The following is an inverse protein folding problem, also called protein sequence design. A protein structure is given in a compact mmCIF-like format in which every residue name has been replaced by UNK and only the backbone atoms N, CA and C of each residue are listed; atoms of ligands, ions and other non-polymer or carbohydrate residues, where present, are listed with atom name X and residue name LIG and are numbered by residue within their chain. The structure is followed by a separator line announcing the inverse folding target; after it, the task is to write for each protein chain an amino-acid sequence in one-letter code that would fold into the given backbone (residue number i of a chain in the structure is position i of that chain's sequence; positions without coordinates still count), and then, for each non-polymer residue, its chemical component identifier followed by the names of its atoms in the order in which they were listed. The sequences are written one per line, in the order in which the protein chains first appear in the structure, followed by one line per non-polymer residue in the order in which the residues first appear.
data_IF_967090572863
#
_entry.id   IF_967090572863
#
_cell.length_a   1.000
_cell.length_b   1.000
_cell.length_c   1.000
_cell.angle_alpha   90.00
_cell.angle_beta   90.00
_cell.angle_gamma   90.00
#
_symmetry.space_group_name_H-M   'P 1'
#
loop_
_entity.id
_entity.type
_entity.pdbx_description
1 polymer ?
#
# COMPACT_ATOMS: atom_id res chain seq x y z
N UNK A 1 36.17 -38.36 53.22
CA UNK A 1 36.50 -37.14 53.23
C UNK A 1 36.00 -36.37 52.26
N UNK A 2 34.82 -35.80 52.35
CA UNK A 2 34.13 -34.83 51.22
C UNK A 2 34.42 -33.65 51.19
N UNK A 3 35.04 -33.04 50.05
CA UNK A 3 34.99 -31.27 49.80
C UNK A 3 33.86 -30.53 49.79
N UNK A 4 33.55 -28.97 50.50
CA UNK A 4 32.41 -28.43 50.39
C UNK A 4 32.41 -27.81 49.00
N UNK A 5 31.52 -27.59 48.38
CA UNK A 5 31.25 -26.79 47.20
C UNK A 5 31.11 -25.19 47.77
N UNK A 6 32.09 -24.46 46.99
CA UNK A 6 32.27 -22.59 46.75
C UNK A 6 31.10 -22.16 46.21
N UNK A 7 30.61 -21.14 45.98
CA UNK A 7 29.12 -20.53 45.23
C UNK A 7 30.17 -19.87 44.27
N UNK A 8 29.68 -19.77 43.33
CA UNK A 8 29.95 -19.62 41.94
C UNK A 8 29.52 -18.08 41.63
N UNK A 9 30.82 -17.19 41.20
CA UNK A 9 30.74 -15.85 41.28
C UNK A 9 30.15 -15.94 39.44
N UNK A 10 29.63 -14.52 39.23
CA UNK A 10 28.75 -14.44 38.26
C UNK A 10 29.02 -13.36 37.44
N UNK A 11 29.94 -13.27 36.58
CA UNK A 11 31.02 -11.89 36.21
C UNK A 11 29.56 -10.99 36.31
N UNK A 12 29.86 -10.20 36.38
CA UNK A 12 29.28 -8.48 35.75
C UNK A 12 28.95 -8.30 34.99
N UNK A 13 27.70 -8.52 34.04
CA UNK A 13 27.27 -7.83 32.65
C UNK A 13 27.24 -6.13 32.35
N UNK A 14 27.98 -5.84 31.21
CA UNK A 14 27.54 -4.53 30.89
C UNK A 14 26.34 -3.71 31.52
N UNK A 15 27.08 -2.78 32.24
CA UNK A 15 25.83 -1.43 33.02
C UNK A 15 24.91 -0.86 31.51
N UNK A 16 23.54 -1.49 31.84
CA UNK A 16 22.66 -1.08 31.15
C UNK A 16 22.76 1.18 31.02
N UNK A 17 23.42 1.94 29.99
CA UNK A 17 22.80 3.06 30.27
C UNK A 17 22.09 3.82 30.84
N UNK A 18 22.14 5.15 31.73
CA UNK A 18 21.08 5.44 32.37
C UNK A 18 20.47 6.48 31.64
N UNK A 19 19.12 6.81 31.83
CA UNK A 19 18.68 7.71 31.45
C UNK A 19 19.11 8.94 30.80
N UNK A 20 19.85 9.23 31.55
CA UNK A 20 20.40 11.02 31.35
C UNK A 20 21.40 10.09 30.04
N UNK A 21 22.33 9.38 30.36
CA UNK A 21 23.31 9.14 28.72
C UNK A 21 22.39 8.94 27.81
N UNK A 22 21.49 7.99 27.39
CA UNK A 22 20.37 8.12 26.53
C UNK A 22 20.02 9.49 26.19
N UNK A 23 19.14 10.50 26.97
CA UNK A 23 18.91 11.58 26.77
C UNK A 23 20.35 12.43 25.92
N UNK A 24 21.70 12.37 26.32
CA UNK A 24 22.18 13.10 25.84
C UNK A 24 23.31 12.72 24.37
N UNK A 25 22.64 11.48 24.34
CA UNK A 25 22.83 10.85 23.14
C UNK A 25 21.58 11.01 21.98
N UNK A 26 20.42 11.38 22.19
CA UNK A 26 19.48 11.69 21.42
C UNK A 26 19.58 13.19 21.20
N UNK A 27 19.88 13.66 21.98
CA UNK A 27 20.06 15.61 21.97
C UNK A 27 21.46 15.74 21.03
N UNK A 28 22.72 14.53 20.74
CA UNK A 28 23.59 14.89 20.06
C UNK A 28 23.36 14.60 18.49
N UNK A 29 22.83 13.56 18.47
CA UNK A 29 21.96 12.61 16.99
C UNK A 29 20.98 14.15 16.49
N UNK A 30 19.94 14.87 17.32
CA UNK A 30 19.44 15.48 16.88
C UNK A 30 20.23 16.97 16.12
N UNK A 31 20.86 17.26 16.73
CA UNK A 31 22.02 18.41 16.69
C UNK A 31 22.61 18.27 15.49
N UNK A 32 23.17 16.88 15.44
CA UNK A 32 23.93 16.48 13.75
C UNK A 32 23.16 16.74 12.56
N UNK A 33 21.71 16.07 12.41
CA UNK A 33 21.06 15.59 11.53
C UNK A 33 20.38 17.36 11.53
N UNK A 34 20.23 18.55 12.56
CA UNK A 34 20.14 20.12 12.29
C UNK A 34 21.67 20.86 11.02
N UNK A 35 22.26 19.83 11.80
CA UNK A 35 23.56 20.19 10.92
C UNK A 35 23.61 19.97 9.77
N UNK A 36 23.49 18.54 9.56
CA UNK A 36 23.33 18.38 7.74
C UNK A 36 21.92 18.93 6.93
N UNK A 37 21.18 19.22 7.52
CA UNK A 37 19.84 19.65 7.49
C UNK A 37 20.37 21.35 6.61
N UNK A 38 20.96 21.72 7.82
CA UNK A 38 21.03 23.37 6.97
C UNK A 38 22.99 23.46 6.01
N UNK A 39 23.34 22.36 5.93
CA UNK A 39 24.07 22.70 5.14
C UNK A 39 23.78 22.11 3.85
N UNK A 40 22.95 20.98 3.98
CA UNK A 40 21.73 20.89 2.20
C UNK A 40 21.21 22.16 1.84
N UNK A 41 20.42 22.87 2.84
CA UNK A 41 19.67 24.22 2.73
C UNK A 41 20.68 25.19 2.30
N UNK A 42 21.79 25.16 2.56
CA UNK A 42 22.96 26.53 2.04
C UNK A 42 24.06 25.73 0.96
N UNK A 43 23.63 24.36 0.52
CA UNK A 43 23.86 24.18 -1.06
C UNK A 43 23.34 23.82 -2.02
N UNK A 44 22.03 24.74 -2.03
CA UNK A 44 20.98 24.68 -3.24
C UNK A 44 20.86 25.37 -3.77
N UNK A 45 21.12 25.19 -4.93
CA UNK A 45 21.14 26.57 -5.73
C UNK A 45 19.86 27.07 -6.36
N UNK A 46 19.90 28.53 -5.58
CA UNK A 46 18.55 28.89 -6.01
C UNK A 46 18.85 29.35 -7.78
N UNK A 47 17.40 29.23 -8.41
CA UNK A 47 16.93 29.14 -9.63
C UNK A 47 16.73 30.68 -9.76
N UNK A 48 17.25 31.78 -10.74
CA UNK A 48 15.93 33.34 -10.56
C UNK A 48 15.42 33.26 -11.82
N UNK A 49 14.05 33.65 -11.59
CA UNK A 49 12.69 33.77 -12.64
C UNK A 49 13.13 33.90 -13.76
N UNK A 50 12.70 33.26 -14.82
CA UNK A 50 12.28 34.08 -16.12
C UNK A 50 10.90 34.26 -16.48
N UNK A 51 10.59 35.26 -16.61
CA UNK A 51 9.39 35.81 -17.15
C UNK A 51 9.68 34.88 -18.40
N UNK A 52 8.33 34.96 -18.93
CA UNK A 52 7.58 35.03 -20.73
C UNK A 52 6.40 34.72 -21.05
N UNK A 53 6.25 35.85 -21.98
CA UNK A 53 4.74 36.33 -22.00
C UNK A 53 3.77 35.48 -22.70
N UNK A 54 2.62 35.62 -22.48
CA UNK A 54 1.17 34.76 -22.75
C UNK A 54 1.19 35.00 -24.32
N UNK A 55 1.34 34.19 -25.60
CA UNK A 55 1.10 34.32 -26.28
C UNK A 55 -0.40 33.72 -26.74
N UNK A 56 -1.57 34.23 -26.58
CA UNK A 56 -2.56 33.72 -27.18
C UNK A 56 -2.48 33.65 -28.80
N UNK A 57 -3.10 32.09 -29.41
CA UNK A 57 -3.99 32.09 -30.20
C UNK A 57 -5.04 30.59 -29.98
N UNK A 58 -5.96 30.56 -30.43
CA UNK A 58 -6.78 29.79 -30.29
C UNK A 58 -6.42 28.62 -31.77
N UNK A 59 -6.72 27.80 -32.23
CA UNK A 59 -7.61 27.37 -33.23
C UNK A 59 -7.69 25.84 -32.93
N UNK A 60 -9.33 25.49 -32.85
CA UNK A 60 -9.44 23.98 -33.27
C UNK A 60 -10.49 23.96 -34.51
N UNK A 61 -9.96 22.75 -35.36
CA UNK A 61 -10.99 22.07 -35.15
C UNK A 61 -10.72 20.01 -35.74
N UNK A 62 -11.33 19.05 -34.83
CA UNK A 62 -11.66 18.33 -35.15
C UNK A 62 -11.89 17.57 -36.50
N UNK A 63 -10.95 16.05 -36.95
CA UNK A 63 -11.83 14.96 -37.19
C UNK A 63 -11.14 13.97 -37.86
N UNK A 64 -11.33 12.86 -37.32
CA UNK A 64 -11.32 11.51 -38.39
C UNK A 64 -9.79 10.48 -38.48
N UNK A 65 -9.84 9.24 -38.07
CA UNK A 65 -9.71 8.56 -38.30
C UNK A 65 -9.15 7.12 -38.01
N UNK A 66 -9.96 5.97 -37.90
CA UNK A 66 -9.93 4.87 -37.89
C UNK A 66 -8.91 3.84 -38.28
N UNK A 67 -8.82 3.10 -37.06
CA UNK A 67 -7.88 1.95 -37.67
C UNK A 67 -8.79 1.01 -38.63
N UNK A 68 -7.87 -0.74 -39.51
CA UNK A 68 -7.42 -1.49 -38.95
C UNK A 68 -5.97 -2.34 -39.19
N UNK A 69 -5.79 -3.39 -38.77
CA UNK A 69 -6.46 -4.48 -38.08
C UNK A 69 -5.48 -5.16 -37.25
N UNK A 70 -4.91 -6.46 -36.83
CA UNK A 70 -6.17 -7.64 -36.78
C UNK A 70 -5.54 -8.96 -36.47
N UNK A 71 -6.33 -9.94 -35.73
CA UNK A 71 -5.51 -11.12 -35.15
C UNK A 71 -6.36 -11.91 -34.13
N UNK A 72 -7.75 -12.61 -34.07
CA UNK A 72 -7.71 -13.89 -33.99
C UNK A 72 -7.47 -14.76 -32.55
N UNK A 73 -8.08 -14.87 -31.68
CA UNK A 73 -9.80 -15.24 -31.71
C UNK A 73 -10.37 -15.98 -30.32
N UNK A 74 -10.19 -15.46 -29.42
CA UNK A 74 -11.03 -16.28 -28.25
C UNK A 74 -12.43 -15.95 -28.17
N UNK A 75 -13.13 -17.16 -28.15
CA UNK A 75 -14.61 -17.28 -27.72
C UNK A 75 -15.34 -17.10 -26.50
N UNK A 76 -15.36 -15.92 -26.35
CA UNK A 76 -15.35 -14.97 -24.78
C UNK A 76 -16.75 -15.06 -24.26
N UNK A 77 -17.43 -16.42 -24.21
CA UNK A 77 -18.73 -16.46 -23.38
C UNK A 77 -18.65 -16.32 -22.18
N UNK A 78 -18.21 -15.43 -21.24
CA UNK A 78 -17.64 -15.09 -20.31
C UNK A 78 -18.87 -14.36 -19.96
N UNK A 79 -19.69 -14.95 -19.44
CA UNK A 79 -20.85 -15.39 -19.10
C UNK A 79 -21.51 -13.40 -18.71
N UNK A 80 -22.09 -13.10 -19.61
CA UNK A 80 -22.33 -11.76 -19.28
C UNK A 80 -23.73 -11.69 -18.62
N UNK A 81 -23.23 -11.28 -16.89
CA UNK A 81 -24.53 -11.41 -16.05
C UNK A 81 -25.14 -10.41 -16.87
N UNK A 82 -26.46 -10.87 -17.13
CA UNK A 82 -27.82 -9.68 -17.91
C UNK A 82 -28.18 -9.03 -16.43
N UNK A 83 -28.32 -7.68 -16.45
CA UNK A 83 -28.41 -6.71 -15.55
C UNK A 83 -29.91 -6.84 -15.16
N UNK A 84 -30.28 -7.45 -13.55
CA UNK A 84 -31.35 -8.41 -13.53
C UNK A 84 -31.68 -9.27 -12.74
N UNK A 85 -30.45 -10.14 -13.16
CA UNK A 85 -29.96 -11.70 -12.69
C UNK A 85 -28.95 -11.27 -11.62
N UNK A 86 -28.23 -10.59 -11.19
CA UNK A 86 -27.28 -10.81 -9.92
C UNK A 86 -27.77 -10.41 -8.95
N UNK A 87 -27.69 -11.25 -7.77
CA UNK A 87 -28.49 -11.36 -6.58
C UNK A 87 -27.82 -10.69 -5.73
N UNK A 88 -26.80 -10.03 -5.89
CA UNK A 88 -25.77 -8.99 -5.19
C UNK A 88 -26.19 -7.91 -5.38
N UNK A 89 -26.77 -7.36 -4.33
CA UNK A 89 -27.52 -6.21 -3.58
C UNK A 89 -26.27 -4.87 -2.53
N UNK A 90 -25.54 -5.74 -1.82
CA UNK A 90 -24.37 -4.81 -1.30
C UNK A 90 -23.34 -5.67 -2.03
N UNK A 91 -21.80 -5.03 -1.72
CA UNK A 91 -20.94 -5.03 -2.48
C UNK A 91 -19.66 -4.47 -1.10
N UNK A 92 -19.23 -4.94 -0.58
CA UNK A 92 -18.29 -4.46 0.48
C UNK A 92 -16.51 -5.09 0.54
N UNK A 93 -16.11 -3.59 -0.18
CA UNK A 93 -14.20 -3.76 0.13
C UNK A 93 -13.57 -3.81 1.28
N UNK A 94 -13.13 -4.86 2.05
CA UNK A 94 -12.55 -4.68 3.39
C UNK A 94 -10.93 -4.79 2.77
N UNK A 95 -10.72 -3.30 3.20
CA UNK A 95 -9.30 -3.45 2.69
C UNK A 95 -8.35 -2.92 3.49
N UNK A 96 -7.35 -4.11 3.81
CA UNK A 96 -6.29 -4.35 4.72
C UNK A 96 -5.04 -4.07 4.29
N UNK A 97 -3.73 -4.05 5.38
CA UNK A 97 -2.40 -3.24 4.78
C UNK A 97 -0.93 -4.15 4.74
N UNK A 98 -0.54 -4.17 3.63
CA UNK A 98 0.52 -4.25 3.28
C UNK A 98 1.31 -5.69 3.40
N UNK A 99 0.68 -6.53 2.79
CA UNK A 99 0.79 -8.03 2.60
C UNK A 99 1.07 -8.65 0.83
N UNK A 100 2.17 -8.96 0.54
CA UNK A 100 2.28 -9.91 -0.78
C UNK A 100 1.33 -11.09 -0.16
N UNK A 101 1.06 -12.18 -1.59
CA UNK A 101 0.44 -13.11 -1.52
C UNK A 101 0.95 -14.45 -0.68
N UNK A 102 2.42 -14.61 -1.47
CA UNK A 102 3.02 -15.34 -1.17
C UNK A 102 3.54 -15.64 0.71
N UNK A 103 3.26 -14.09 1.21
CA UNK A 103 3.62 -14.25 2.64
C UNK A 103 1.87 -14.77 3.61
N UNK A 104 0.83 -14.33 2.98
CA UNK A 104 -0.30 -14.98 3.63
C UNK A 104 -0.55 -16.53 3.08
N UNK A 105 -0.26 -16.94 1.67
CA UNK A 105 -1.15 -17.98 1.48
C UNK A 105 -0.44 -18.71 -0.09
N UNK A 106 1.06 -18.75 -0.11
CA UNK A 106 1.73 -19.40 -1.00
C UNK A 106 2.15 -20.74 -0.36
N UNK A 107 1.98 -20.99 0.66
CA UNK A 107 1.44 -22.52 1.50
C UNK A 107 0.16 -23.02 0.94
N UNK A 108 -0.81 -22.37 0.51
CA UNK A 108 -2.16 -22.76 0.64
C UNK A 108 -2.17 -23.57 -0.52
N UNK A 109 -3.19 -24.85 -0.16
CA UNK A 109 -3.09 -26.25 -0.90
C UNK A 109 -4.22 -25.70 -2.78
N UNK A 110 -2.70 -25.38 -3.14
CA UNK A 110 -3.54 -25.40 -5.15
C UNK A 110 -3.78 -23.88 -5.82
N UNK A 111 -2.78 -22.88 -4.83
CA UNK A 111 -2.34 -21.77 -5.62
C UNK A 111 -1.49 -21.72 -6.77
N UNK A 112 -1.10 -20.54 -7.16
CA UNK A 112 0.14 -20.65 -7.56
C UNK A 112 1.08 -19.80 -6.42
N UNK A 113 1.96 -20.83 -5.94
CA UNK A 113 2.92 -19.98 -4.32
C UNK A 113 3.74 -20.65 -4.17
N UNK A 114 4.80 -19.83 -3.44
CA UNK A 114 6.18 -19.95 -3.59
C UNK A 114 6.61 -20.71 -2.11
N UNK A 115 7.56 -21.33 -1.96
CA UNK A 115 8.41 -22.02 -0.91
C UNK A 115 9.75 -21.37 -0.75
N UNK A 116 10.35 -20.93 -1.77
CA UNK A 116 11.68 -20.29 -2.03
C UNK A 116 12.16 -18.73 -2.85
N UNK A 117 12.99 -18.20 -2.69
CA UNK A 117 12.65 -16.70 -3.15
C UNK A 117 14.13 -16.35 -3.45
N UNK A 118 14.31 -16.26 -4.42
CA UNK A 118 15.94 -15.29 -5.32
C UNK A 118 16.53 -14.22 -4.75
N UNK A 119 17.95 -13.84 -4.25
CA UNK A 119 18.17 -13.09 -3.82
C UNK A 119 19.14 -11.77 -4.70
N UNK A 120 19.53 -10.93 -4.34
CA UNK A 120 20.55 -10.01 -5.09
C UNK A 120 21.71 -9.88 -3.90
N UNK A 121 22.69 -9.72 -4.47
CA UNK A 121 23.70 -9.34 -3.71
C UNK A 121 23.69 -7.80 -3.87
N UNK A 122 23.36 -7.15 -2.50
CA UNK A 122 22.66 -6.03 -2.45
C UNK A 122 24.48 -4.86 -2.65
N UNK A 123 25.72 -5.04 -2.79
CA UNK A 123 26.28 -4.29 -2.93
C UNK A 123 26.84 -4.52 -4.42
N UNK A 124 26.77 -5.08 -5.43
CA UNK A 124 26.84 -5.44 -6.64
C UNK A 124 25.83 -5.93 -7.89
N UNK A 125 24.64 -5.63 -7.25
CA UNK A 125 23.55 -6.29 -7.72
C UNK A 125 23.08 -7.51 -8.74
N UNK A 126 23.90 -8.45 -7.79
CA UNK A 126 23.86 -9.32 -8.92
C UNK A 126 23.40 -10.27 -8.58
N UNK A 127 22.31 -11.32 -9.24
CA UNK A 127 21.38 -12.80 -8.59
C UNK A 127 22.73 -13.18 -7.63
N UNK A 128 21.86 -13.61 -6.41
CA UNK A 128 22.80 -14.08 -5.32
C UNK A 128 22.25 -15.95 -4.79
N UNK A 129 21.55 -16.78 -5.62
CA UNK A 129 20.85 -17.65 -5.49
C UNK A 129 19.63 -17.61 -4.74
N UNK A 130 19.16 -18.42 -4.15
CA UNK A 130 17.67 -18.50 -3.54
C UNK A 130 17.84 -19.01 -1.91
N UNK A 131 16.98 -18.19 -0.81
CA UNK A 131 16.71 -18.98 -0.13
C UNK A 131 15.08 -19.74 0.49
N UNK A 132 15.08 -20.24 1.17
CA UNK A 132 13.91 -21.06 1.98
C UNK A 132 12.74 -19.45 2.54
N UNK A 133 11.82 -19.64 2.37
CA UNK A 133 10.85 -18.86 3.06
C UNK A 133 10.24 -19.47 4.15
N UNK A 134 11.24 -18.54 5.40
CA UNK A 134 10.82 -19.02 6.67
C UNK A 134 9.33 -18.83 7.38
N UNK A 135 8.74 -19.40 8.37
CA UNK A 135 7.96 -19.38 8.94
C UNK A 135 7.79 -17.73 9.83
N UNK A 136 6.86 -17.21 9.53
CA UNK A 136 6.35 -15.54 9.86
C UNK A 136 5.71 -15.38 11.29
N UNK A 137 6.73 -14.48 11.81
CA UNK A 137 6.16 -14.24 13.33
C UNK A 137 5.30 -13.51 13.52
N UNK A 138 3.86 -13.75 14.35
CA UNK A 138 3.00 -13.50 14.43
C UNK A 138 3.15 -11.68 14.94
N UNK A 139 4.01 -11.18 15.23
CA UNK A 139 4.54 -9.45 15.41
C UNK A 139 5.90 -9.66 14.76
N UNK A 140 6.18 -8.82 13.45
CA UNK A 140 6.99 -8.51 12.68
C UNK A 140 8.19 -7.69 13.41
N UNK A 141 9.59 -8.03 13.08
CA UNK A 141 10.66 -7.20 13.47
C UNK A 141 10.27 -5.69 13.64
N UNK A 142 10.23 -5.51 12.15
CA UNK A 142 10.52 -4.02 11.62
C UNK A 142 9.11 -3.89 10.38
N UNK A 143 8.79 -2.49 10.15
CA UNK A 143 8.34 -2.54 8.95
C UNK A 143 9.51 -2.16 7.40
N UNK A 144 9.32 -3.16 6.72
CA UNK A 144 9.92 -3.37 5.56
C UNK A 144 9.64 -2.09 4.66
N UNK A 145 10.83 -1.98 3.60
CA UNK A 145 11.03 -0.39 2.38
C UNK A 145 9.63 -1.20 1.29
N UNK A 146 8.70 -0.56 1.04
CA UNK A 146 7.40 -0.87 0.73
C UNK A 146 6.95 0.06 -0.13
N UNK A 147 7.76 1.07 -0.45
CA UNK A 147 7.04 2.26 -1.23
C UNK A 147 7.86 2.13 -2.59
N UNK A 148 7.60 2.84 -3.24
CA UNK A 148 7.21 2.69 -4.94
C UNK A 148 9.18 2.42 -5.30
N UNK A 149 10.10 3.04 -4.50
CA UNK A 149 11.55 2.46 -4.80
C UNK A 149 12.13 0.81 -4.36
N UNK A 150 11.33 0.91 -3.17
CA UNK A 150 11.75 -0.61 -2.82
C UNK A 150 11.07 -1.20 -3.74
N UNK A 151 9.61 -1.58 -3.94
CA UNK A 151 8.95 -2.09 -5.11
C UNK A 151 9.59 -2.36 -6.36
N UNK A 152 10.34 -1.41 -7.27
CA UNK A 152 11.00 -1.64 -8.35
C UNK A 152 11.99 -2.19 -8.16
N UNK A 153 13.09 -2.38 -6.89
CA UNK A 153 13.91 -2.66 -6.84
C UNK A 153 13.79 -4.20 -6.73
N UNK A 154 12.42 -4.76 -5.62
CA UNK A 154 12.46 -6.17 -5.63
C UNK A 154 11.95 -6.88 -6.70
N UNK A 155 11.15 -6.13 -7.35
CA UNK A 155 10.76 -6.93 -8.81
C UNK A 155 11.76 -6.69 -9.64
N UNK A 156 12.68 -6.05 -9.85
CA UNK A 156 13.86 -5.79 -10.45
C UNK A 156 13.75 -6.31 -12.21
N UNK A 157 12.80 -5.66 -12.82
CA UNK A 157 12.91 -6.23 -14.00
C UNK A 157 11.81 -7.08 -14.48
N UNK A 158 10.54 -8.02 -13.40
CA UNK A 158 10.38 -9.30 -13.44
C UNK A 158 11.15 -10.95 -12.64
N UNK A 159 12.51 -9.91 -12.11
CA UNK A 159 13.37 -10.97 -11.39
C UNK A 159 12.90 -11.71 -10.41
N UNK A 160 12.27 -10.76 -9.74
CA UNK A 160 11.72 -11.14 -7.93
C UNK A 160 12.86 -11.41 -7.33
N UNK A 161 13.77 -10.82 -7.27
CA UNK A 161 15.10 -11.26 -6.18
C UNK A 161 15.80 -10.22 -5.08
N UNK A 162 15.27 -8.92 -6.02
CA UNK A 162 15.29 -7.39 -5.07
C UNK A 162 14.91 -7.43 -3.62
N UNK A 163 13.87 -8.24 -3.14
CA UNK A 163 13.53 -8.11 -1.79
C UNK A 163 14.63 -8.27 -0.55
N UNK A 164 15.95 -9.07 -0.54
CA UNK A 164 16.57 -8.58 0.12
C UNK A 164 17.31 -7.15 0.53
N UNK A 165 16.84 -6.52 -0.65
CA UNK A 165 18.37 -5.07 -0.78
C UNK A 165 16.65 -3.79 -0.77
N UNK A 166 16.05 -3.98 -0.54
CA UNK A 166 15.05 -3.10 -0.08
C UNK A 166 15.33 -2.58 1.71
N UNK A 167 14.76 -1.10 2.08
CA UNK A 167 15.02 -0.82 3.37
C UNK A 167 14.58 -2.03 4.12
N UNK A 168 15.62 -2.62 5.49
CA UNK A 168 15.37 -3.45 6.45
C UNK A 168 14.63 -4.73 5.69
N UNK A 169 15.47 -5.18 4.18
CA UNK A 169 15.29 -6.31 4.11
C UNK A 169 16.21 -7.31 4.29
N UNK A 170 17.34 -6.33 4.44
CA UNK A 170 18.78 -7.23 4.81
C UNK A 170 19.36 -8.22 5.61
N UNK A 171 17.60 -8.73 7.10
CA UNK A 171 18.25 -9.79 7.60
C UNK A 171 16.88 -10.66 7.39
N UNK A 172 16.41 -10.77 5.84
CA UNK A 172 15.71 -11.87 5.31
C UNK A 172 14.15 -11.92 5.93
N UNK A 173 13.95 -11.07 6.46
CA UNK A 173 12.57 -11.12 7.48
C UNK A 173 11.20 -11.00 6.43
N UNK A 174 11.62 -10.29 4.95
CA UNK A 174 10.41 -10.10 3.99
C UNK A 174 10.25 -11.48 3.40
N UNK A 175 11.38 -12.84 3.50
CA UNK A 175 11.61 -14.30 3.23
C UNK A 175 10.48 -14.81 4.55
N UNK A 176 9.38 -14.38 4.57
CA UNK A 176 8.40 -15.30 5.70
C UNK A 176 7.48 -15.57 4.81
N UNK A 177 6.58 -17.09 5.47
CA UNK A 177 5.42 -17.32 4.92
C UNK A 177 4.47 -17.22 6.89
N UNK A 178 3.32 -17.30 6.82
CA UNK A 178 2.07 -17.84 7.32
C UNK A 178 1.68 -19.26 6.76
N UNK A 179 1.02 -19.63 7.45
CA UNK A 179 0.50 -21.30 7.44
C UNK A 179 -1.37 -21.35 7.96
N UNK A 180 -1.79 -22.01 8.02
CA UNK A 180 -2.70 -22.24 8.92
C UNK A 180 -2.94 -22.46 10.22
N UNK A 181 -1.63 -22.36 10.73
CA UNK A 181 -1.66 -22.65 12.31
C UNK A 181 -1.61 -21.00 12.91
N UNK A 182 -1.20 -20.49 12.18
CA UNK A 182 -0.80 -18.90 12.12
C UNK A 182 -1.71 -17.98 11.71
N UNK A 183 -2.57 -18.15 10.52
CA UNK A 183 -3.99 -17.59 10.50
C UNK A 183 -5.11 -18.22 9.43
N UNK A 184 -5.46 -18.65 10.36
CA UNK A 184 -6.52 -19.78 10.64
C UNK A 184 -7.68 -19.66 10.19
N UNK A 185 -8.31 -18.17 10.81
CA UNK A 185 -9.49 -17.87 10.04
C UNK A 185 -9.87 -17.28 8.72
N UNK A 186 -8.37 -16.80 8.28
CA UNK A 186 -8.13 -16.59 6.62
C UNK A 186 -8.27 -17.41 5.71
N UNK A 187 -7.41 -18.74 6.25
CA UNK A 187 -7.08 -19.94 5.57
C UNK A 187 -8.26 -20.81 5.44
N UNK A 188 -9.08 -20.55 6.81
CA UNK A 188 -10.74 -20.76 6.93
C UNK A 188 -11.83 -19.98 5.95
N UNK A 189 -11.64 -18.93 5.12
CA UNK A 189 -11.93 -17.99 4.60
C UNK A 189 -12.07 -18.68 2.82
N UNK A 190 -10.46 -18.92 2.60
CA UNK A 190 -10.13 -19.35 1.48
C UNK A 190 -10.83 -21.29 1.36
N UNK A 191 -10.65 -22.09 2.17
CA UNK A 191 -11.35 -23.43 2.18
C UNK A 191 -12.90 -23.47 1.61
N UNK A 192 -13.56 -22.29 2.00
CA UNK A 192 -15.41 -21.73 2.14
C UNK A 192 -15.95 -21.16 0.57
N UNK A 193 -14.67 -20.03 0.24
CA UNK A 193 -15.35 -18.98 -0.73
C UNK A 193 -13.98 -19.00 -2.11
N UNK A 194 -13.90 -17.79 -2.15
CA UNK A 194 -13.13 -17.86 -3.57
C UNK A 194 -11.31 -16.77 -3.09
N UNK A 195 -10.61 -17.67 -3.78
CA UNK A 195 -9.08 -16.82 -3.28
C UNK A 195 -8.99 -16.89 -4.73
N UNK A 196 -7.81 -15.40 -4.72
CA UNK A 196 -7.34 -15.27 -5.68
C UNK A 196 -5.96 -15.09 -6.01
N UNK A 197 -5.60 -15.74 -6.87
CA UNK A 197 -3.94 -15.89 -6.43
C UNK A 197 -3.08 -15.26 -7.68
N UNK A 198 -4.01 -14.12 -8.48
CA UNK A 198 -3.17 -13.70 -9.66
C UNK A 198 -4.59 -12.09 -9.70
N UNK A 199 -4.33 -11.94 -8.08
CA UNK A 199 -4.78 -10.64 -7.89
C UNK A 199 -3.78 -9.53 -7.49
N UNK A 200 -3.41 -8.48 -7.85
CA UNK A 200 -2.05 -7.70 -8.26
C UNK A 200 -2.38 -6.12 -7.37
N UNK A 201 -1.94 -5.76 -6.58
CA UNK A 201 -1.79 -4.25 -6.36
C UNK A 201 -1.52 -3.47 -7.56
N UNK A 202 -2.04 -1.86 -7.52
CA UNK A 202 -2.00 -1.48 -8.59
C UNK A 202 -0.92 -0.74 -9.37
N UNK A 203 0.16 -0.58 -8.81
CA UNK A 203 1.09 -0.52 -8.76
C UNK A 203 2.40 -0.55 -7.83
N UNK A 204 3.81 0.15 -7.64
CA UNK A 204 4.60 -0.53 -6.84
C UNK A 204 4.75 -0.41 -5.35
N UNK A 205 3.46 0.18 -4.82
CA UNK A 205 3.24 0.38 -3.94
C UNK A 205 3.49 1.93 -3.27
N UNK A 206 3.52 3.05 -2.31
CA UNK A 206 2.82 2.46 -0.84
C UNK A 206 0.95 2.69 -0.95
N UNK A 207 0.39 2.48 0.53
CA UNK A 207 -0.42 2.83 0.81
C UNK A 207 -1.73 3.44 0.25
N UNK A 208 -0.99 4.86 0.39
CA UNK A 208 -1.58 6.27 -0.29
C UNK A 208 -2.19 5.99 -1.67
N UNK A 209 -1.31 6.12 -2.53
CA UNK A 209 -1.80 5.60 -3.76
C UNK A 209 -2.52 4.50 -4.54
N UNK A 210 -2.26 3.42 -3.25
CA UNK A 210 -3.41 1.66 -3.55
C UNK A 210 -4.54 2.60 -3.12
N UNK A 211 -4.81 3.05 -1.68
CA UNK A 211 -6.27 3.67 -1.50
C UNK A 211 -6.94 4.47 -2.26
N UNK A 212 -6.31 5.34 -2.89
CA UNK A 212 -6.74 6.42 -4.46
C UNK A 212 -7.14 4.91 -5.59
N UNK A 213 -6.36 4.08 -5.47
CA UNK A 213 -6.95 3.38 -6.60
C UNK A 213 -7.89 2.92 -6.51
N UNK A 214 -8.54 2.42 -4.96
CA UNK A 214 -9.78 1.25 -4.30
C UNK A 214 -11.03 2.21 -4.68
N UNK A 215 -10.56 3.44 -4.70
CA UNK A 215 -11.95 4.57 -4.56
C UNK A 215 -11.94 5.60 -6.24
N UNK A 216 -11.07 5.19 -6.75
CA UNK A 216 -10.72 5.78 -8.32
C UNK A 216 -10.22 5.73 -9.16
N UNK A 217 -9.61 4.27 -9.34
CA UNK A 217 -9.08 3.69 -10.50
C UNK A 217 -7.47 4.14 -11.12
N UNK A 218 -7.55 5.44 -10.30
CA UNK A 218 -5.90 5.73 -10.71
C UNK A 218 -5.49 6.18 -9.20
N UNK A 219 -4.40 6.90 -9.21
CA UNK A 219 -3.16 7.27 -8.35
C UNK A 219 -3.16 9.10 -8.35
N UNK A 220 -3.85 9.76 -9.20
CA UNK A 220 -3.44 10.73 -10.02
C UNK A 220 -1.88 11.25 -10.33
N UNK A 221 -0.91 10.00 -10.41
CA UNK A 221 0.18 9.69 -11.13
C UNK A 221 1.18 9.57 -9.62
N UNK A 222 0.60 9.61 -8.79
CA UNK A 222 1.25 9.70 -6.97
C UNK A 222 2.27 8.31 -7.27
N UNK A 223 3.22 8.66 -6.88
CA UNK A 223 4.41 7.78 -6.12
C UNK A 223 4.76 7.48 -4.96
N UNK A 224 4.10 8.35 -4.02
CA UNK A 224 4.40 7.99 -2.47
C UNK A 224 3.64 8.19 -1.78
N UNK A 225 3.81 7.67 -0.13
CA UNK A 225 3.24 8.39 0.84
C UNK A 225 3.32 9.78 1.12
N UNK A 226 2.30 10.80 1.43
CA UNK A 226 2.95 12.06 2.07
C UNK A 226 3.75 12.52 2.69
N UNK A 227 4.44 13.23 2.90
CA UNK A 227 5.64 13.59 3.38
C UNK A 227 5.59 14.00 4.38
N UNK A 228 4.47 14.31 5.18
CA UNK A 228 4.30 14.72 6.98
C UNK A 228 3.50 13.82 7.27
N UNK A 229 3.95 12.77 8.26
CA UNK A 229 3.21 11.80 8.90
C UNK A 229 3.07 12.80 10.44
N UNK A 230 2.32 12.82 10.65
CA UNK A 230 1.20 13.36 11.92
C UNK A 230 1.40 14.96 11.85
N UNK A 231 0.36 15.92 11.33
CA UNK A 231 0.02 17.09 11.65
C UNK A 231 -1.23 16.80 11.43
N UNK A 232 -2.46 17.37 12.56
CA UNK A 232 -3.69 17.26 12.82
C UNK A 232 -4.49 18.00 11.64
N UNK A 233 -5.41 17.20 11.06
CA UNK A 233 -5.83 17.21 9.85
C UNK A 233 -5.67 16.35 8.23
N UNK A 234 -4.09 16.29 8.42
CA UNK A 234 -3.72 15.87 7.14
C UNK A 234 -4.41 16.23 5.94
N UNK A 235 -3.89 15.57 4.65
CA UNK A 235 -4.62 15.98 3.31
C UNK A 235 -4.90 16.93 2.91
N UNK A 236 -6.10 17.44 2.61
CA UNK A 236 -7.04 18.78 2.58
C UNK A 236 -7.12 19.69 3.64
N UNK A 237 -6.96 19.37 5.14
CA UNK A 237 -6.82 19.89 5.95
C UNK A 237 -5.42 20.88 7.03
N UNK A 238 -5.01 19.78 5.67
CA UNK A 238 -3.19 20.10 6.14
C UNK A 238 -2.41 20.80 4.99
N UNK A 239 -2.15 22.03 5.06
CA UNK A 239 -1.78 23.23 4.12
C UNK A 239 -0.24 22.93 3.51
N UNK A 240 0.54 22.16 4.65
CA UNK A 240 1.39 22.10 4.69
C UNK A 240 2.31 20.93 3.86
N UNK A 241 0.94 19.66 4.03
CA UNK A 241 0.91 18.38 3.18
C UNK A 241 1.42 18.22 1.37
N UNK A 242 2.54 17.67 1.32
CA UNK A 242 2.60 17.40 -0.03
C UNK A 242 3.13 16.22 -0.65
N UNK A 243 3.17 15.61 -1.61
CA UNK A 243 3.60 14.03 -2.16
C UNK A 243 4.15 14.56 -3.55
N UNK A 244 5.25 13.45 -4.15
CA UNK A 244 5.50 13.16 -4.92
C UNK A 244 4.77 12.50 -5.93
N UNK A 245 4.67 12.79 -7.27
CA UNK A 245 3.76 12.58 -8.78
C UNK A 245 4.58 12.64 -9.58
N UNK A 246 4.11 11.53 -10.75
CA UNK A 246 4.26 11.68 -12.29
C UNK A 246 3.30 13.14 -12.72
N UNK A 247 3.69 13.83 -13.58
CA UNK A 247 2.70 14.66 -13.88
C UNK A 247 1.98 14.41 -15.30
N UNK A 248 0.98 13.03 -15.50
CA UNK A 248 0.81 12.29 -16.65
C UNK A 248 -0.30 13.20 -17.57
N UNK A 249 -0.32 14.30 -17.57
CA UNK A 249 -0.46 15.74 -18.34
C UNK A 249 0.25 16.44 -19.19
N UNK A 250 1.55 16.31 -18.71
CA UNK A 250 3.03 16.82 -19.52
C UNK A 250 3.70 15.67 -19.57
N UNK A 251 3.75 14.61 -19.85
CA UNK A 251 4.43 13.55 -19.85
C UNK A 251 4.42 13.03 -21.51
N UNK A 252 5.36 12.93 -22.12
CA UNK A 252 4.72 12.80 -23.92
C UNK A 252 5.05 10.89 -23.52
N UNK A 253 4.51 10.17 -24.90
CA UNK A 253 4.83 9.21 -25.21
C UNK A 253 6.34 8.31 -24.97
N UNK A 254 7.24 8.93 -25.23
CA UNK A 254 8.47 9.15 -25.50
C UNK A 254 9.50 9.13 -24.20
N UNK A 255 8.51 9.70 -23.27
CA UNK A 255 9.13 9.84 -21.87
C UNK A 255 8.30 8.98 -20.94
N UNK A 256 7.14 8.36 -21.29
CA UNK A 256 6.62 7.14 -20.21
C UNK A 256 7.28 5.90 -21.02
N UNK A 257 7.61 6.14 -22.33
CA UNK A 257 8.56 4.90 -22.29
C UNK A 257 9.76 4.97 -21.98
N UNK A 258 10.55 5.97 -21.84
CA UNK A 258 11.62 6.14 -20.65
C UNK A 258 12.07 5.78 -19.35
N UNK A 259 10.83 6.44 -18.70
CA UNK A 259 10.29 6.09 -17.20
C UNK A 259 10.43 4.67 -17.54
N UNK A 260 9.43 3.92 -18.15
CA UNK A 260 9.24 2.55 -18.29
C UNK A 260 10.45 1.37 -18.41
N UNK A 261 11.87 1.53 -19.27
CA UNK A 261 12.40 1.32 -19.28
C UNK A 261 13.82 1.70 -18.48
N UNK A 262 13.90 2.74 -17.57
CA UNK A 262 14.29 3.07 -16.12
C UNK A 262 13.97 1.97 -15.03
N UNK A 263 12.68 1.86 -15.10
CA UNK A 263 11.99 1.01 -14.25
C UNK A 263 12.52 -0.71 -14.29
N UNK A 264 12.39 -0.82 -15.59
CA UNK A 264 12.53 -2.26 -15.86
C UNK A 264 14.09 -2.85 -15.62
N UNK A 265 15.31 -1.63 -15.73
CA UNK A 265 16.50 -1.91 -15.57
C UNK A 265 17.26 -1.09 -14.12
N UNK A 266 16.16 -0.87 -12.94
CA UNK A 266 16.40 -0.37 -12.14
C UNK A 266 17.93 -0.77 -11.26
N UNK A 267 18.34 -1.78 -11.11
CA UNK A 267 19.49 -2.17 -10.31
C UNK A 267 21.05 -1.86 -11.90
N UNK A 268 20.78 -1.98 -13.04
CA UNK A 268 21.60 -1.89 -14.04
C UNK A 268 22.62 -1.15 -14.62
N UNK A 269 22.48 0.37 -14.01
CA UNK A 269 23.39 1.43 -13.67
C UNK A 269 22.82 1.92 -12.18
N UNK A 270 23.90 2.72 -11.45
CA UNK A 270 23.67 3.30 -10.43
C UNK A 270 22.36 5.00 -10.87
N UNK A 271 21.93 4.92 -10.18
CA UNK A 271 21.57 6.12 -10.48
C UNK A 271 19.92 6.16 -11.10
N UNK A 272 19.15 4.97 -11.32
CA UNK A 272 18.26 4.76 -12.13
C UNK A 272 16.89 5.43 -11.66
N UNK A 273 16.93 5.54 -10.18
CA UNK A 273 15.98 6.10 -9.88
C UNK A 273 15.96 7.76 -9.87
N UNK A 274 17.07 8.19 -9.68
CA UNK A 274 17.29 9.69 -10.10
C UNK A 274 17.18 10.30 -11.29
N UNK A 275 17.15 9.27 -12.54
CA UNK A 275 16.90 9.67 -13.60
C UNK A 275 15.28 9.44 -13.87
N UNK A 276 14.02 8.66 -12.77
CA UNK A 276 12.85 8.99 -12.63
C UNK A 276 12.67 9.60 -12.10
N UNK A 277 12.88 10.23 -10.72
CA UNK A 277 12.49 11.26 -9.95
C UNK A 277 12.87 12.82 -10.68
N UNK A 278 13.80 12.97 -11.98
CA UNK A 278 13.30 13.85 -12.49
C UNK A 278 12.40 14.11 -13.46
N UNK A 279 11.26 13.55 -13.44
CA UNK A 279 10.39 13.58 -13.93
C UNK A 279 9.00 13.36 -13.53
N UNK A 280 9.25 13.53 -11.67
CA UNK A 280 8.34 13.96 -10.18
C UNK A 280 8.43 15.67 -10.06
N UNK A 281 7.32 15.44 -10.18
CA UNK A 281 6.63 17.22 -9.44
C UNK A 281 6.11 16.96 -7.53
N UNK A 282 6.38 17.63 -7.14
CA UNK A 282 5.70 18.05 -5.55
C UNK A 282 4.58 18.51 -5.67
N UNK A 283 3.51 17.49 -5.35
CA UNK A 283 2.14 18.51 -5.84
C UNK A 283 1.82 18.52 -3.82
N UNK A 284 0.56 19.22 -3.72
CA UNK A 284 -0.15 18.84 -2.97
C UNK A 284 -0.86 18.15 -2.11
N UNK A 285 -0.85 17.78 -1.40
CA UNK A 285 -1.65 15.94 -1.34
C UNK A 285 -3.53 16.94 -0.67
N UNK A 286 -4.10 17.46 -1.61
CA UNK A 286 -5.33 18.02 -1.90
C UNK A 286 -5.53 18.42 -3.86
N UNK A 287 -6.50 17.64 -3.89
CA UNK A 287 -6.79 17.87 -5.13
C UNK A 287 -8.00 16.81 -5.59
N UNK A 288 -8.46 16.88 -7.44
CA UNK A 288 -9.38 16.70 -7.69
C UNK A 288 -9.36 15.57 -9.06
N UNK A 289 -9.52 14.09 -8.78
CA UNK A 289 -9.75 13.18 -9.58
C UNK A 289 -11.06 12.69 -9.44
N UNK A 290 -11.58 12.71 -10.43
CA UNK A 290 -13.05 11.58 -10.36
C UNK A 290 -12.45 10.53 -9.45
N UNK A 291 -13.63 9.86 -8.71
CA UNK A 291 -13.89 8.69 -7.93
C UNK A 291 -15.60 8.04 -8.21
N UNK A 292 -14.90 6.42 -7.77
CA UNK A 292 -16.30 6.00 -8.10
C UNK A 292 -17.40 6.43 -7.22
N UNK A 293 -17.57 6.77 -6.02
CA UNK A 293 -18.42 7.73 -5.01
C UNK A 293 -19.08 8.77 -6.55
N UNK A 294 -18.18 9.78 -6.80
CA UNK A 294 -19.19 10.41 -7.59
C UNK A 294 -20.14 9.75 -8.84
N UNK A 295 -20.08 8.46 -9.11
CA UNK A 295 -20.87 7.74 -10.11
C UNK A 295 -21.70 7.21 -9.66
N UNK A 296 -21.80 6.68 -8.20
CA UNK A 296 -22.58 6.20 -7.28
C UNK A 296 -23.52 7.24 -6.73
N UNK A 297 -22.76 8.10 -6.52
CA UNK A 297 -23.99 9.69 -5.90
C UNK A 297 -24.56 10.26 -6.85
N UNK A 298 -24.29 10.00 -8.53
CA UNK A 298 -24.67 10.71 -9.90
C UNK A 298 -26.12 9.77 -10.12
N UNK A 299 -25.82 8.54 -10.16
CA UNK A 299 -26.88 7.11 -10.24
C UNK A 299 -27.60 6.87 -9.27
N UNK A 300 -28.01 7.36 -8.28
CA UNK A 300 -28.22 7.51 -6.78
C UNK A 300 -28.13 6.41 -5.61
N UNK A 301 -27.01 5.63 -6.10
CA UNK A 301 -26.70 4.18 -5.52
C UNK A 301 -26.27 4.19 -4.05
N UNK A 302 -26.63 3.97 -3.09
CA UNK A 302 -26.35 3.99 -1.81
C UNK A 302 -25.01 3.42 -1.75
N UNK A 303 -24.19 4.61 -0.92
CA UNK A 303 -22.38 4.37 -1.20
C UNK A 303 -22.41 4.78 0.85
N UNK A 304 -21.24 4.11 1.35
CA UNK A 304 -20.11 5.09 2.36
C UNK A 304 -19.02 4.30 2.50
N UNK A 305 -17.70 5.18 3.39
CA UNK A 305 -16.44 5.05 3.37
C UNK A 305 -16.61 4.81 4.72
N UNK A 306 -15.99 3.59 4.94
CA UNK A 306 -15.91 3.33 7.12
C UNK A 306 -14.79 3.41 7.32
N UNK A 307 -14.27 4.41 7.38
CA UNK A 307 -13.09 5.01 7.60
C UNK A 307 -13.11 5.72 8.75
N UNK A 308 -11.89 5.93 10.11
CA UNK A 308 -11.72 7.58 10.74
C UNK A 308 -11.53 8.05 9.84
N UNK A 309 -12.01 9.68 10.01
CA UNK A 309 -11.71 10.59 9.49
C UNK A 309 -10.46 11.59 8.90
N UNK A 310 -9.98 11.21 9.99
CA UNK A 310 -8.18 11.74 10.26
C UNK A 310 -7.44 10.55 9.95
N UNK A 311 -7.47 9.30 9.58
CA UNK A 311 -6.58 7.90 9.40
C UNK A 311 -5.91 8.24 7.92
N UNK A 312 -4.52 8.33 8.13
CA UNK A 312 -3.87 8.34 6.76
C UNK A 312 -4.42 7.37 5.33
N UNK A 313 -4.78 6.27 5.92
CA UNK A 313 -5.46 5.23 4.86
C UNK A 313 -6.69 5.82 4.10
N UNK A 314 -6.88 7.55 4.39
CA UNK A 314 -8.78 7.67 4.16
C UNK A 314 -8.14 8.45 2.72
N UNK A 315 -8.21 7.73 1.27
CA UNK A 315 -7.83 8.40 0.97
C UNK A 315 -9.36 9.55 0.36
N UNK A 316 -10.33 9.51 0.15
CA UNK A 316 -11.25 10.70 0.28
C UNK A 316 -10.64 11.62 0.99
N UNK A 317 -10.18 11.72 1.61
CA UNK A 317 -10.12 12.85 2.64
C UNK A 317 -8.64 13.68 1.70
N UNK A 318 -8.21 13.45 1.02
CA UNK A 318 -7.05 13.89 -0.30
C UNK A 318 -8.21 14.39 -1.50
N UNK A 319 -8.74 14.01 -1.52
CA UNK A 319 -10.05 14.52 -2.94
C UNK A 319 -11.01 15.68 -2.20
N UNK A 320 -10.18 16.45 -3.06
CA UNK A 320 -11.35 17.99 -2.35
C UNK A 320 -12.72 18.41 -2.25
N UNK A 321 -13.01 18.03 -3.29
CA UNK A 321 -14.40 18.10 -3.57
C UNK A 321 -15.50 16.82 -3.21
N UNK A 322 -14.73 15.59 -2.15
CA UNK A 322 -15.12 14.53 -1.56
C UNK A 322 -15.41 15.82 -0.03
N UNK A 323 -14.09 15.90 0.46
CA UNK A 323 -14.30 16.55 1.72
C UNK A 323 -14.29 18.27 2.21
N UNK A 324 -14.57 18.73 1.25
CA UNK A 324 -15.37 19.71 1.82
C UNK A 324 -16.83 19.88 1.33
N UNK A 325 -17.15 19.13 0.48
CA UNK A 325 -18.52 18.83 -0.31
C UNK A 325 -19.38 17.80 0.39
N UNK A 326 -20.93 17.74 0.01
CA UNK A 326 -21.66 16.97 0.62
C UNK A 326 -21.83 15.46 1.03
N UNK A 327 -20.88 15.19 -0.02
CA UNK A 327 -20.42 13.62 -0.06
C UNK A 327 -19.25 13.39 1.51
N UNK A 328 -18.69 14.47 2.00
CA UNK A 328 -18.15 14.20 3.34
C UNK A 328 -18.60 13.31 4.70
N UNK A 329 -20.02 13.64 4.55
CA UNK A 329 -21.01 12.63 5.66
C UNK A 329 -21.29 11.40 5.50
N UNK A 330 -20.91 10.69 4.37
CA UNK A 330 -20.45 9.12 3.96
C UNK A 330 -19.36 8.45 4.42
N UNK A 331 -18.91 9.29 4.71
CA UNK A 331 -17.45 8.99 5.77
C UNK A 331 -18.01 8.93 6.85
N UNK A 332 -17.51 7.57 7.59
CA UNK A 332 -17.97 7.88 9.19
C UNK A 332 -16.90 6.30 9.58
N UNK A 333 -17.00 6.46 10.89
CA UNK A 333 -16.36 5.74 11.72
C UNK A 333 -16.40 4.28 11.33
N UNK A 334 -15.45 2.99 11.08
CA UNK A 334 -15.46 1.81 10.94
C UNK A 334 -16.77 0.91 11.72
N UNK A 335 -16.77 1.56 12.80
CA UNK A 335 -17.77 0.44 13.15
C UNK A 335 -19.12 0.75 13.11
N UNK A 336 -19.64 1.79 12.35
CA UNK A 336 -20.77 2.42 12.01
C UNK A 336 -21.23 1.48 11.00
N UNK A 337 -20.77 0.57 10.30
CA UNK A 337 -20.80 -0.58 9.40
C UNK A 337 -22.27 -1.79 10.52
N UNK A 338 -21.22 -1.75 11.57
CA UNK A 338 -22.44 -2.69 12.43
C UNK A 338 -23.76 -1.98 13.02
N UNK A 339 -23.70 -1.00 13.07
CA UNK A 339 -25.08 0.10 13.33
C UNK A 339 -26.36 -0.27 11.68
N UNK A 340 -25.46 -0.32 10.94
CA UNK A 340 -25.97 0.04 9.69
C UNK A 340 -26.78 -1.63 9.07
N UNK A 341 -26.04 -2.68 9.53
CA UNK A 341 -26.38 -4.10 9.41
C UNK A 341 -28.00 -4.47 10.21
N UNK A 342 -27.25 -3.41 11.79
CA UNK A 342 -28.93 -3.82 12.89
C UNK A 342 -29.71 -3.20 12.03
N UNK A 343 -29.86 -1.98 11.52
CA UNK A 343 -30.81 -1.36 11.02
C UNK A 343 -31.28 -1.70 9.71
N UNK A 344 -31.02 -2.36 9.00
CA UNK A 344 -31.18 -2.79 7.85
C UNK A 344 -31.04 -1.86 6.50
N UNK A 345 -29.70 -0.97 6.84
CA UNK A 345 -29.40 0.26 5.93
C UNK A 345 -28.23 0.19 5.03
N UNK A 346 -27.84 -1.17 5.16
CA UNK A 346 -26.68 -1.21 4.88
C UNK A 346 -26.60 -0.39 3.29
N UNK A 347 -25.54 0.06 2.70
CA UNK A 347 -25.43 0.22 1.78
C UNK A 347 -24.83 -0.09 0.48
N UNK A 348 -25.55 -0.25 -0.73
CA UNK A 348 -25.00 -0.92 -1.90
C UNK A 348 -23.58 -1.40 -2.45
N UNK A 349 -22.47 -0.27 -2.13
CA UNK A 349 -20.90 -0.12 -2.24
C UNK A 349 -20.24 0.13 -0.40
N UNK A 350 -20.00 -0.57 -0.33
CA UNK A 350 -19.15 -0.14 1.09
C UNK A 350 -17.54 -0.10 0.74
N UNK A 351 -16.66 0.87 1.62
CA UNK A 351 -15.32 0.33 1.45
C UNK A 351 -14.87 0.60 3.20
N UNK A 352 -14.74 -0.80 3.94
CA UNK A 352 -14.28 -0.93 5.11
C UNK A 352 -12.63 -0.63 5.62
N UNK A 353 -12.64 0.23 5.67
CA UNK A 353 -11.23 0.40 6.37
C UNK A 353 -10.78 0.20 8.01
N UNK A 354 -9.52 -0.76 8.22
CA UNK A 354 -9.06 -0.95 9.68
C UNK A 354 -9.10 0.73 10.28
N UNK A 355 -9.25 0.88 11.85
CA UNK A 355 -8.30 1.58 12.45
C UNK A 355 -7.03 1.46 12.70
N UNK A 356 -6.40 2.29 12.95
CA UNK A 356 -4.69 2.27 13.33
C UNK A 356 -4.20 1.05 13.84
N UNK A 357 -3.00 0.40 13.88
CA UNK A 357 -3.03 -0.75 15.03
C UNK A 357 -3.06 -2.10 14.54
N UNK A 358 -3.27 -2.97 15.53
CA UNK A 358 -3.24 -4.35 15.26
C UNK A 358 -4.39 -4.91 14.31
N UNK A 359 -5.46 -3.63 14.39
CA UNK A 359 -6.95 -4.33 13.10
C UNK A 359 -6.29 -3.48 11.87
N UNK A 360 -5.54 -2.91 11.41
CA UNK A 360 -5.04 -3.18 9.83
C UNK A 360 -4.38 -4.14 9.36
N UNK A 361 -3.46 -4.19 10.58
CA UNK A 361 -2.51 -5.38 9.80
C UNK A 361 -0.94 -5.25 9.41
N UNK A 362 -1.09 -3.55 8.79
CA UNK A 362 0.38 -2.95 8.62
C UNK A 362 1.79 -3.42 9.98
N UNK A 363 2.77 -3.87 9.31
CA UNK A 363 3.83 -4.65 9.51
C UNK A 363 5.08 -3.84 10.76
N UNK A 364 5.34 -4.36 11.52
CA UNK A 364 6.08 -3.72 12.55
C UNK A 364 5.94 -4.17 14.24
N UNK A 365 6.70 -3.79 14.55
CA UNK A 365 7.39 -4.13 16.45
C UNK A 365 6.14 -4.29 17.06
N UNK A 366 5.00 -3.53 16.66
CA UNK A 366 3.97 -2.94 17.52
C UNK A 366 2.21 -3.42 17.45
N UNK A 367 2.26 -4.46 16.05
CA UNK A 367 1.21 -4.93 15.49
C UNK A 367 1.22 -6.34 15.60
N UNK A 368 0.23 -7.07 16.12
CA UNK A 368 -0.08 -8.44 16.24
C UNK A 368 -1.46 -8.64 14.84
N UNK A 369 -0.42 -9.72 13.95
CA UNK A 369 -1.09 -10.30 12.83
C UNK A 369 -2.55 -10.98 13.20
N UNK A 370 -2.46 -11.71 14.35
CA UNK A 370 -3.43 -12.37 14.95
C UNK A 370 -4.97 -11.59 15.47
N UNK A 371 -4.19 -10.25 15.78
CA UNK A 371 -5.37 -9.44 16.93
C UNK A 371 -5.98 -8.50 15.04
N UNK A 372 -5.01 -8.51 14.21
CA UNK A 372 -5.75 -7.95 12.77
C UNK A 372 -6.52 -9.44 11.99
N UNK A 373 -6.59 -10.51 12.51
CA UNK A 373 -7.47 -11.31 11.95
C UNK A 373 -8.67 -11.55 12.87
N UNK A 374 -8.58 -11.24 14.32
CA UNK A 374 -9.55 -11.27 15.13
C UNK A 374 -10.87 -10.28 14.71
N UNK A 375 -9.83 -8.83 14.49
CA UNK A 375 -10.99 -7.74 13.54
C UNK A 375 -11.75 -8.14 12.64
N UNK A 376 -11.24 -8.73 11.58
CA UNK A 376 -11.24 -8.91 10.52
C UNK A 376 -12.89 -10.48 10.59
N UNK A 377 -12.33 -11.29 11.44
CA UNK A 377 -13.25 -12.20 12.05
C UNK A 377 -14.69 -11.30 12.61
N UNK A 378 -14.60 -10.58 13.17
CA UNK A 378 -15.54 -9.86 14.10
C UNK A 378 -16.66 -9.21 13.15
N UNK A 379 -15.82 -8.70 12.18
CA UNK A 379 -16.98 -7.57 10.75
C UNK A 379 -17.54 -8.66 10.05
N UNK A 380 -16.73 -10.04 9.52
CA UNK A 380 -17.32 -10.72 8.91
C UNK A 380 -18.02 -11.71 9.41
N UNK A 381 -18.07 -11.82 10.83
CA UNK A 381 -19.12 -12.43 11.32
C UNK A 381 -20.69 -11.70 11.52
N UNK A 382 -20.15 -10.11 11.68
CA UNK A 382 -21.75 -9.63 11.75
C UNK A 382 -21.89 -9.64 10.66
N UNK A 383 -21.33 -9.33 9.43
CA UNK A 383 -21.69 -9.25 8.10
C UNK A 383 -22.66 -10.81 7.97
N UNK A 384 -22.32 -11.81 7.93
CA UNK A 384 -22.87 -13.23 7.87
C UNK A 384 -24.02 -13.26 8.64
N UNK A 385 -24.16 -12.65 9.84
CA UNK A 385 -25.35 -13.03 10.61
C UNK A 385 -26.49 -11.80 10.22
N UNK A 386 -25.82 -10.92 9.68
CA UNK A 386 -27.07 -10.03 9.12
C UNK A 386 -28.10 -10.56 8.10
N UNK A 387 -29.18 -9.63 7.94
CA UNK A 387 -30.30 -10.08 7.37
C UNK A 387 -30.06 -10.11 5.27
N UNK A 388 -29.02 -8.98 5.56
CA UNK A 388 -28.09 -8.80 3.81
C UNK A 388 -27.23 -9.80 3.43
N UNK A 389 -26.55 -10.55 4.21
CA UNK A 389 -25.97 -11.68 3.82
C UNK A 389 -26.12 -12.33 2.63
N UNK A 390 -27.47 -12.46 2.21
CA UNK A 390 -27.78 -13.43 0.97
C UNK A 390 -27.77 -12.88 0.10
N UNK A 391 -27.86 -11.55 -0.24
CA UNK A 391 -27.08 -10.69 -1.36
C UNK A 391 -26.11 -9.91 -1.02
N UNK A 392 -24.95 -9.75 -0.20
CA UNK A 392 -23.30 -9.46 0.09
C UNK A 392 -22.52 -10.23 -0.27
N UNK A 393 -21.87 -9.47 -1.19
CA UNK A 393 -20.12 -10.11 -1.29
C UNK A 393 -19.57 -8.92 -0.48
N UNK A 394 -18.23 -9.70 0.03
CA UNK A 394 -17.37 -9.10 0.61
C UNK A 394 -16.19 -9.42 0.13
N UNK A 395 -15.49 -8.40 -0.46
CA UNK A 395 -13.68 -8.87 -1.36
C UNK A 395 -12.90 -8.31 0.11
N UNK A 396 -12.07 -9.07 0.16
CA UNK A 396 -11.02 -8.80 1.15
C UNK A 396 -9.72 -8.60 0.49
N UNK A 397 -8.96 -7.37 0.68
CA UNK A 397 -7.41 -6.99 -0.11
C UNK A 397 -6.63 -6.65 0.62
N UNK A 398 -5.45 -6.47 0.28
CA UNK A 398 -4.73 -5.48 0.79
C UNK A 398 -4.12 -4.57 -0.25
N UNK A 399 -3.60 -3.67 0.64
CA UNK A 399 -3.44 -2.35 -0.07
C UNK A 399 -1.79 -2.37 -1.18
N UNK A 400 -1.05 -2.82 -0.60
CA UNK A 400 0.44 -2.96 -1.06
C UNK A 400 1.14 -4.50 -0.13
N UNK A 401 2.71 -4.67 -1.34
CA UNK A 401 2.65 -5.84 -0.85
C UNK A 401 4.03 -5.87 0.50
N UNK A 402 4.01 -4.81 0.96
CA UNK A 402 4.62 -4.74 2.36
C UNK A 402 6.00 -5.00 2.52
N UNK A 403 6.87 -5.19 1.38
CA UNK A 403 8.21 -4.81 1.31
C UNK A 403 8.02 -6.49 1.13
N UNK A 404 7.40 -7.71 1.65
CA UNK A 404 7.28 -9.21 1.49
C UNK A 404 7.74 -10.16 -0.24
N UNK A 405 8.26 -11.26 0.17
CA UNK A 405 8.62 -11.37 -0.69
C UNK A 405 7.25 -12.36 -1.75
N UNK A 406 7.13 -11.87 -3.10
CA UNK A 406 6.07 -12.78 -3.73
C UNK A 406 7.24 -13.12 -5.36
N UNK A 407 6.81 -14.52 -5.73
CA UNK A 407 7.86 -14.60 -6.67
C UNK A 407 6.95 -14.28 -8.06
N UNK A 408 5.64 -13.81 -8.14
CA UNK A 408 5.28 -13.20 -9.25
C UNK A 408 5.26 -12.26 -10.13
N UNK A 409 5.65 -11.64 -11.08
CA UNK A 409 6.26 -10.55 -11.61
C UNK A 409 5.63 -9.87 -12.34
#
# INVERSE_FOLDING_TARGET
MQQPSGPLIRAAGPRRPTRQQIARRRTLAALIVVAIVALVWLAWPRSDGIDRAVGTNSDDPSTGGASPDGGEGGNDDAGVIVPGENPIEHVIFLIKENRSFDHYFGRYPGVEGATEGDTLDCSSFKDAGSVELSDAPLVQPHDLGHAFYPGLLAINGGKMNGFNCIALGEDLAGYSQYDRDSLPAYWAYADRFVIADRFFTSMYGPTFPEHLYTVAAQSYGIVDNKSTTNVEGNYCDDNTEYTQRFPLEELTDDDIKRIMRLEDNITATPGQLLKIAQYWQSTRTCFNIKVLPDQLQNHGISWKYYALPNIWMNALQAIRHVRFGPMWNKVQDPETILQDLKQDTLPAVSWLIPPEGDANEHPGSSTNVCEGENWTVEYLNAIQRSAAWPNTAVVIVWDDFGGFYDHVP
#
